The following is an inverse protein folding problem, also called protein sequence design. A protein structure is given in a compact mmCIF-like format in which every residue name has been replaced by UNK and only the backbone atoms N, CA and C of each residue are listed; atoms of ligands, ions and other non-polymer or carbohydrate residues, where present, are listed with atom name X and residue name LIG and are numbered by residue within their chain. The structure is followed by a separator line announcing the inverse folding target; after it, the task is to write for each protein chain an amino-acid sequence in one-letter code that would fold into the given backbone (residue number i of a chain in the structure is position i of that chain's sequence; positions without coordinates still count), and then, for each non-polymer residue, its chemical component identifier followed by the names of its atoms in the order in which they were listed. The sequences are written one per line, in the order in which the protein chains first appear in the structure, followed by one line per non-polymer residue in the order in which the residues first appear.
data_IF_826234010578
#
_entry.id   IF_826234010578
#
_cell.length_a   1.000
_cell.length_b   1.000
_cell.length_c   1.000
_cell.angle_alpha   90.00
_cell.angle_beta   90.00
_cell.angle_gamma   90.00
#
_symmetry.space_group_name_H-M   'P 1'
#
loop_
_entity.id
_entity.type
_entity.pdbx_description
1 polymer ?
#
# COMPACT_ATOMS: atom_id res chain seq x y z
N UNK A 1 8.28 -15.16 13.67
CA UNK A 1 9.41 -15.04 12.87
C UNK A 1 10.56 -14.55 13.26
N UNK A 2 11.51 -15.04 13.14
CA UNK A 2 12.52 -14.71 13.69
C UNK A 2 13.38 -13.61 12.50
N UNK A 3 14.56 -12.48 13.13
CA UNK A 3 15.07 -11.77 11.87
C UNK A 3 15.53 -12.55 10.87
N UNK A 4 16.63 -13.42 11.22
CA UNK A 4 16.85 -14.12 10.02
C UNK A 4 16.48 -14.96 8.82
N UNK A 5 15.22 -14.80 9.52
CA UNK A 5 14.09 -15.76 8.35
C UNK A 5 13.78 -14.25 7.79
N UNK A 6 13.27 -13.16 8.49
CA UNK A 6 12.48 -12.28 8.00
C UNK A 6 13.73 -11.33 7.59
N UNK A 7 14.53 -11.26 7.41
CA UNK A 7 15.42 -10.46 6.33
C UNK A 7 16.91 -11.45 5.18
N UNK A 8 16.23 -12.68 5.16
CA UNK A 8 17.06 -13.48 4.20
C UNK A 8 16.62 -13.08 2.65
N UNK A 9 17.73 -12.62 2.31
CA UNK A 9 17.92 -12.48 0.70
C UNK A 9 17.30 -11.01 0.53
N UNK A 10 17.10 -10.41 1.13
CA UNK A 10 16.43 -9.08 1.23
C UNK A 10 17.52 -7.65 1.00
N UNK A 11 18.65 -8.16 1.43
CA UNK A 11 19.51 -6.69 1.25
C UNK A 11 19.53 -6.11 2.69
N UNK A 12 18.80 -6.30 3.13
CA UNK A 12 18.65 -5.66 4.65
C UNK A 12 19.93 -6.81 5.34
N UNK A 13 20.60 -5.52 6.20
CA UNK A 13 21.59 -6.18 7.22
C UNK A 13 21.10 -5.85 8.62
N UNK A 14 21.74 -7.27 9.76
CA UNK A 14 21.83 -6.87 10.66
C UNK A 14 22.75 -6.11 10.98
N UNK A 15 22.88 -5.02 12.38
CA UNK A 15 24.17 -4.13 12.29
C UNK A 15 24.75 -4.68 13.99
N UNK A 16 23.28 -4.75 14.71
CA UNK A 16 23.36 -5.12 16.16
C UNK A 16 22.29 -6.33 16.50
N UNK A 17 22.57 -7.46 17.65
CA UNK A 17 21.21 -7.62 18.12
C UNK A 17 21.30 -9.29 17.66
N UNK A 18 20.45 -10.29 18.48
CA UNK A 18 20.29 -11.40 17.86
C UNK A 18 19.35 -11.77 17.03
N UNK A 19 20.01 -12.26 15.90
CA UNK A 19 19.17 -12.79 14.17
C UNK A 19 17.90 -13.80 14.77
N UNK A 20 17.68 -14.66 16.23
CA UNK A 20 16.79 -14.93 16.62
C UNK A 20 15.77 -14.36 17.07
N UNK A 21 15.61 -13.13 17.28
CA UNK A 21 14.91 -12.14 17.53
C UNK A 21 13.55 -12.35 17.04
N UNK A 22 12.66 -12.57 17.71
CA UNK A 22 11.11 -12.80 16.91
C UNK A 22 10.70 -11.46 16.76
N UNK A 23 10.11 -11.19 15.53
CA UNK A 23 9.35 -10.50 15.14
C UNK A 23 7.61 -10.99 14.91
N UNK A 24 7.07 -10.12 15.31
CA UNK A 24 5.19 -10.08 15.73
C UNK A 24 4.73 -9.17 14.78
N UNK A 25 5.09 -8.10 14.54
CA UNK A 25 3.90 -7.43 13.75
C UNK A 25 5.59 -5.75 13.29
N UNK A 26 5.17 -5.48 12.08
CA UNK A 26 5.68 -4.41 11.59
C UNK A 26 4.84 -3.26 11.81
N UNK A 27 5.46 -1.88 12.57
CA UNK A 27 5.17 -0.43 12.51
C UNK A 27 6.11 0.11 12.28
N UNK A 28 5.56 2.01 11.26
CA UNK A 28 6.29 2.93 11.68
C UNK A 28 5.66 4.61 12.36
N UNK A 29 5.16 3.87 13.23
CA UNK A 29 4.67 4.99 13.88
C UNK A 29 4.81 4.71 15.48
N UNK A 30 5.67 4.91 16.23
CA UNK A 30 6.25 4.83 17.46
C UNK A 30 5.47 4.50 18.51
N UNK A 31 4.42 5.52 18.74
CA UNK A 31 2.98 5.30 19.25
C UNK A 31 2.50 4.31 19.11
N UNK A 32 2.44 2.64 18.22
CA UNK A 32 1.78 2.02 17.42
C UNK A 32 3.31 0.94 18.10
N UNK A 33 3.73 1.30 18.91
CA UNK A 33 5.01 -0.07 19.02
C UNK A 33 4.43 -0.92 20.16
N UNK A 34 4.99 -1.84 19.95
CA UNK A 34 4.23 -3.27 20.79
C UNK A 34 5.36 -4.15 21.14
N UNK A 35 5.16 -4.60 22.17
CA UNK A 35 6.35 -5.62 22.22
C UNK A 35 6.62 -6.82 21.31
N UNK A 36 7.81 -7.31 20.76
CA UNK A 36 7.90 -7.69 19.52
C UNK A 36 7.73 -6.85 18.12
N UNK A 37 7.53 -5.80 18.25
CA UNK A 37 7.50 -5.17 17.05
C UNK A 37 8.72 -4.87 15.98
N UNK A 38 8.79 -4.74 15.08
CA UNK A 38 9.98 -4.16 14.05
C UNK A 38 9.44 -2.76 13.89
N UNK A 39 10.25 -1.48 14.50
CA UNK A 39 10.13 -0.06 13.94
C UNK A 39 10.76 0.37 12.70
N UNK A 40 10.14 0.98 11.98
CA UNK A 40 10.69 1.17 10.82
C UNK A 40 10.84 2.98 10.89
N UNK A 41 12.05 3.21 10.94
CA UNK A 41 12.78 4.23 10.73
C UNK A 41 12.52 5.27 9.37
N UNK A 42 11.11 5.93 8.97
CA UNK A 42 11.23 6.48 8.07
C UNK A 42 11.48 7.76 8.03
N UNK A 43 11.90 8.18 6.70
CA UNK A 43 12.42 9.66 6.55
C UNK A 43 11.37 10.56 6.29
N UNK A 44 10.66 11.15 7.64
CA UNK A 44 9.89 12.06 6.90
C UNK A 44 10.13 13.54 6.63
N UNK A 45 8.69 14.18 6.12
CA UNK A 45 9.43 16.04 5.53
C UNK A 45 10.03 16.77 6.83
N UNK A 46 9.39 16.79 8.19
CA UNK A 46 9.71 17.40 9.40
C UNK A 46 10.88 16.63 10.00
N UNK A 47 10.61 15.63 9.88
CA UNK A 47 12.36 15.05 11.44
C UNK A 47 11.94 13.61 10.46
N UNK A 48 13.11 12.83 10.81
CA UNK A 48 13.76 11.89 10.58
C UNK A 48 13.07 10.79 11.86
N UNK A 49 12.48 10.14 11.55
CA UNK A 49 12.04 8.52 12.05
C UNK A 49 12.77 8.11 12.87
N UNK A 50 14.27 8.15 12.58
CA UNK A 50 15.06 7.41 13.33
C UNK A 50 14.87 8.07 14.79
N UNK A 51 14.66 9.45 15.33
CA UNK A 51 14.53 10.21 16.55
C UNK A 51 13.67 9.41 17.25
N UNK A 52 12.42 8.64 17.01
CA UNK A 52 11.75 7.96 17.38
C UNK A 52 11.57 6.59 17.62
N UNK A 53 13.30 6.40 17.97
CA UNK A 53 13.24 4.62 17.65
C UNK A 53 13.64 4.29 19.02
N UNK A 54 14.49 5.12 19.87
CA UNK A 54 14.64 5.04 21.39
C UNK A 54 12.74 5.29 22.10
N UNK A 55 11.86 5.84 21.57
CA UNK A 55 10.37 5.69 22.07
C UNK A 55 9.80 4.10 21.40
N UNK A 56 9.81 4.05 20.71
CA UNK A 56 9.46 2.58 20.14
C UNK A 56 10.61 1.34 20.83
N UNK A 57 11.33 1.33 21.19
CA UNK A 57 12.37 0.48 21.98
C UNK A 57 11.59 0.53 23.32
N UNK A 58 11.30 1.41 24.06
CA UNK A 58 10.94 1.91 25.41
C UNK A 58 9.85 1.12 25.43
N UNK A 59 8.50 1.08 24.49
CA UNK A 59 7.55 0.60 23.89
C UNK A 59 7.46 -1.07 23.78
N UNK A 60 8.38 -1.19 23.55
CA UNK A 60 8.52 -2.66 23.54
C UNK A 60 9.14 -3.46 22.32
N UNK A 61 9.74 -2.76 21.31
CA UNK A 61 10.00 -3.16 19.90
C UNK A 61 11.17 -3.98 20.46
N UNK A 62 11.12 -4.70 19.40
CA UNK A 62 12.38 -5.86 19.73
C UNK A 62 13.67 -5.48 18.73
N UNK A 63 13.23 -5.03 17.43
CA UNK A 63 13.98 -4.29 16.36
C UNK A 63 13.85 -3.07 15.73
N UNK A 64 14.75 -2.28 15.62
CA UNK A 64 14.73 -1.12 14.57
C UNK A 64 15.32 -1.54 13.43
N UNK A 65 14.77 -1.04 12.41
CA UNK A 65 15.38 -0.74 11.09
C UNK A 65 15.37 1.12 10.48
N UNK A 66 16.17 0.74 10.09
CA UNK A 66 16.85 2.60 9.50
C UNK A 66 17.51 2.18 8.03
N UNK A 67 17.75 3.75 7.62
CA UNK A 67 18.92 3.97 6.49
C UNK A 67 20.29 3.85 7.06
N UNK A 68 20.88 4.38 6.06
CA UNK A 68 22.86 4.39 6.47
C UNK A 68 23.21 5.58 7.73
N UNK A 69 23.69 5.33 8.38
CA UNK A 69 23.96 6.85 9.05
C UNK A 69 23.32 6.46 10.38
N UNK A 70 22.60 6.02 10.92
CA UNK A 70 22.15 5.36 12.01
C UNK A 70 22.39 4.20 12.90
N UNK A 71 23.82 4.18 13.86
CA UNK A 71 23.90 3.01 14.47
C UNK A 71 23.13 2.40 15.60
N UNK A 72 22.07 2.90 16.34
CA UNK A 72 21.26 3.22 16.73
C UNK A 72 22.16 3.03 18.62
N UNK A 73 23.19 3.67 19.10
CA UNK A 73 23.55 4.30 19.91
C UNK A 73 23.14 4.60 21.21
N UNK A 74 21.93 4.85 21.10
CA UNK A 74 20.70 5.33 21.95
C UNK A 74 19.91 4.06 22.17
N UNK A 75 19.61 2.75 22.03
CA UNK A 75 18.69 1.76 21.69
C UNK A 75 19.63 1.04 22.74
N UNK A 76 18.65 0.23 23.58
CA UNK A 76 18.97 -1.38 25.09
C UNK A 76 19.74 -2.01 24.08
N UNK A 77 20.56 -2.65 24.94
CA UNK A 77 21.22 -3.78 24.51
C UNK A 77 19.94 -5.16 23.40
N UNK A 78 19.10 -5.06 23.99
CA UNK A 78 18.04 -5.96 23.15
C UNK A 78 17.34 -5.87 22.48
N UNK A 79 17.47 -4.61 21.61
CA UNK A 79 16.76 -4.20 20.39
C UNK A 79 17.66 -4.12 19.58
N UNK A 80 17.43 -5.36 18.58
CA UNK A 80 18.40 -5.47 17.28
C UNK A 80 17.96 -4.25 16.60
N UNK A 81 19.39 -3.81 15.49
CA UNK A 81 19.43 -2.94 14.55
C UNK A 81 19.55 -3.56 13.10
N UNK A 82 18.56 -3.23 12.47
CA UNK A 82 18.84 -3.16 11.11
C UNK A 82 19.00 -1.90 10.23
N UNK A 83 19.96 -2.73 8.97
CA UNK A 83 20.19 -1.47 8.09
C UNK A 83 19.25 -2.11 6.67
N UNK A 84 18.86 -1.01 6.04
CA UNK A 84 18.89 -0.74 4.66
C UNK A 84 18.72 0.52 4.37
N UNK A 85 18.88 0.24 2.48
CA UNK A 85 19.41 1.53 1.64
C UNK A 85 18.07 2.19 1.85
N UNK A 86 17.00 1.65 1.35
CA UNK A 86 15.37 2.29 1.54
C UNK A 86 14.89 1.73 2.21
N UNK A 87 14.48 2.42 3.40
CA UNK A 87 13.81 1.82 4.38
C UNK A 87 12.72 1.57 4.12
N UNK A 88 12.16 1.98 3.47
CA UNK A 88 10.61 2.51 2.65
C UNK A 88 10.07 0.98 2.19
N UNK A 89 10.80 0.81 1.25
CA UNK A 89 10.88 -0.03 0.17
C UNK A 89 11.02 -1.65 1.32
N UNK A 90 12.28 -1.73 2.00
CA UNK A 90 12.31 -2.77 3.21
C UNK A 90 11.10 -3.05 3.89
N UNK A 91 10.65 -1.60 4.65
CA UNK A 91 9.26 -1.90 5.42
C UNK A 91 7.98 -2.78 4.10
N UNK A 92 7.91 -2.67 3.04
CA UNK A 92 6.69 -3.11 2.54
C UNK A 92 7.28 -4.90 2.08
N UNK A 93 8.34 -5.39 2.04
CA UNK A 93 9.27 -6.39 1.65
C UNK A 93 8.71 -7.17 3.04
N UNK A 94 9.39 -6.63 4.15
CA UNK A 94 9.27 -7.50 5.54
C UNK A 94 8.16 -7.72 5.98
N UNK A 95 7.18 -6.97 5.65
CA UNK A 95 5.96 -6.75 5.92
C UNK A 95 5.24 -7.54 5.29
N UNK A 96 5.58 -7.81 3.82
CA UNK A 96 4.15 -9.03 2.99
C UNK A 96 5.25 -10.06 3.63
N UNK A 97 6.51 -10.37 3.71
CA UNK A 97 7.22 -11.54 4.05
C UNK A 97 6.63 -12.34 5.70
N UNK A 98 6.47 -11.40 6.81
CA UNK A 98 6.20 -11.60 8.06
C UNK A 98 4.70 -11.97 8.06
N UNK A 99 3.85 -11.34 7.09
CA UNK A 99 2.29 -11.84 7.35
C UNK A 99 1.80 -12.68 6.53
N UNK A 100 2.95 -13.26 5.41
CA UNK A 100 2.86 -14.87 4.75
C UNK A 100 2.24 -14.58 3.20
N UNK A 101 3.04 -12.89 2.87
CA UNK A 101 2.75 -12.71 1.27
C UNK A 101 0.61 -12.53 1.25
N UNK A 102 -0.22 -11.84 2.15
CA UNK A 102 -1.52 -11.98 2.12
C UNK A 102 -2.31 -11.60 0.58
N UNK A 103 -1.46 -10.55 -0.11
CA UNK A 103 -2.19 -10.28 -1.37
C UNK A 103 -1.69 -11.14 -2.47
N UNK A 104 -1.41 -12.08 -2.16
CA UNK A 104 -1.31 -13.49 -2.97
C UNK A 104 -2.16 -14.51 -3.02
N UNK A 105 -2.80 -13.95 -1.35
CA UNK A 105 -4.24 -15.29 -0.77
C UNK A 105 -5.36 -14.70 -1.73
N UNK A 106 -5.58 -13.34 -2.00
CA UNK A 106 -6.92 -12.93 -2.37
C UNK A 106 -6.61 -12.30 -3.98
N UNK A 107 -7.69 -11.98 -4.78
CA UNK A 107 -7.95 -11.46 -5.73
C UNK A 107 -7.50 -9.56 -5.59
N UNK A 108 -6.76 -8.92 -6.32
CA UNK A 108 -6.48 -7.19 -5.68
C UNK A 108 -7.28 -6.62 -6.73
N UNK A 109 -7.96 -5.79 -6.40
CA UNK A 109 -8.38 -4.67 -7.16
C UNK A 109 -7.83 -2.91 -7.13
N UNK A 110 -7.36 -2.59 -8.10
CA UNK A 110 -6.65 -1.14 -7.59
C UNK A 110 -7.51 0.13 -8.17
N UNK A 111 -7.93 0.53 -7.21
CA UNK A 111 -8.80 2.17 -7.92
C UNK A 111 -8.11 3.38 -8.54
N UNK A 112 -7.55 4.04 -9.11
CA UNK A 112 -7.27 5.28 -9.01
C UNK A 112 -7.90 6.35 -10.29
N UNK A 113 -7.27 7.50 -10.03
CA UNK A 113 -7.79 8.53 -10.54
C UNK A 113 -8.76 9.21 -10.35
N UNK A 114 -8.54 11.15 -10.01
CA UNK A 114 -9.00 12.28 -9.04
C UNK A 114 -10.04 11.65 -8.27
N UNK A 115 -11.46 11.74 -8.67
CA UNK A 115 -12.68 11.46 -8.16
C UNK A 115 -13.22 10.24 -8.34
N UNK A 116 -14.09 10.13 -7.42
CA UNK A 116 -15.17 8.54 -8.24
C UNK A 116 -14.65 7.15 -7.13
N UNK A 117 -13.44 7.29 -6.86
CA UNK A 117 -13.03 5.99 -6.47
C UNK A 117 -13.63 5.49 -5.43
N UNK A 118 -14.08 6.19 -3.87
CA UNK A 118 -14.46 5.57 -3.26
C UNK A 118 -16.20 4.33 -3.89
N UNK A 119 -16.56 6.16 -4.28
CA UNK A 119 -18.10 5.21 -4.61
C UNK A 119 -17.75 4.15 -6.00
N UNK A 120 -16.61 4.08 -7.00
CA UNK A 120 -16.44 2.75 -7.35
C UNK A 120 -16.31 1.22 -6.69
N UNK A 121 -15.71 1.79 -5.75
CA UNK A 121 -14.96 0.82 -4.51
C UNK A 121 -16.52 0.11 -4.29
N UNK A 122 -17.44 1.12 -4.00
CA UNK A 122 -18.46 0.35 -2.66
C UNK A 122 -19.24 0.16 -3.88
N UNK A 123 -19.50 0.61 -5.19
CA UNK A 123 -20.41 -0.27 -5.71
C UNK A 123 -19.61 -1.45 -6.59
N UNK A 124 -18.77 -1.68 -6.64
CA UNK A 124 -17.92 -2.77 -6.90
C UNK A 124 -17.86 -3.94 -5.94
N UNK A 125 -18.03 -3.81 -4.86
CA UNK A 125 -17.71 -4.32 -4.04
C UNK A 125 -19.38 -5.23 -3.61
N UNK A 126 -20.54 -4.05 -4.15
CA UNK A 126 -22.15 -4.81 -4.07
C UNK A 126 -22.19 -5.55 -4.74
N UNK A 127 -21.41 -5.29 -6.15
CA UNK A 127 -21.84 -6.67 -7.28
C UNK A 127 -21.38 -7.51 -7.40
N UNK A 128 -19.80 -7.67 -6.13
CA UNK A 128 -18.97 -8.73 -6.24
C UNK A 128 -19.78 -9.77 -4.98
N UNK A 129 -20.24 -9.07 -3.84
CA UNK A 129 -21.01 -9.55 -3.11
C UNK A 129 -22.42 -10.00 -3.26
N UNK A 130 -22.71 -9.19 -4.36
CA UNK A 130 -24.13 -10.11 -4.89
C UNK A 130 -23.97 -11.38 -5.81
N UNK A 131 -22.89 -11.25 -6.39
CA UNK A 131 -22.03 -12.77 -7.06
C UNK A 131 -21.77 -13.71 -5.96
N UNK A 132 -22.02 -13.57 -4.80
CA UNK A 132 -21.03 -14.44 -3.36
C UNK A 132 -19.24 -14.25 -3.20
N UNK A 133 -19.52 -13.55 -3.54
CA UNK A 133 -17.74 -12.92 -2.93
C UNK A 133 -17.97 -12.44 -1.56
N UNK A 134 -16.72 -13.08 -0.84
CA UNK A 134 -16.23 -11.80 0.46
C UNK A 134 -15.03 -11.02 0.30
N UNK A 135 -15.97 -9.77 0.11
CA UNK A 135 -15.13 -8.55 -0.47
C UNK A 135 -14.54 -7.92 0.66
N UNK A 136 -13.38 -7.41 1.15
CA UNK A 136 -12.60 -6.36 1.94
C UNK A 136 -12.42 -4.95 1.23
N UNK A 137 -13.13 -4.02 1.38
CA UNK A 137 -12.72 -2.65 1.11
C UNK A 137 -11.42 -2.04 1.86
N UNK A 138 -10.91 -0.94 1.14
CA UNK A 138 -9.23 0.00 2.04
C UNK A 138 -9.65 1.16 1.35
N UNK A 139 -10.03 2.47 1.87
CA UNK A 139 -10.18 3.44 1.17
C UNK A 139 -10.28 4.71 2.09
N UNK A 140 -10.29 5.46 1.43
CA UNK A 140 -11.05 6.87 2.55
C UNK A 140 -11.45 6.78 3.67
N UNK A 141 -12.86 5.92 3.44
CA UNK A 141 -13.99 5.84 4.55
C UNK A 141 -13.60 3.99 5.47
N UNK A 142 -11.99 3.82 5.36
CA UNK A 142 -10.85 3.06 6.47
C UNK A 142 -11.16 1.69 5.59
N UNK A 143 -10.63 0.70 6.66
CA UNK A 143 -11.01 -0.39 6.13
C UNK A 143 -12.25 -1.56 6.79
N UNK A 144 -12.79 -2.19 5.78
CA UNK A 144 -13.84 -2.98 6.09
C UNK A 144 -14.37 -4.15 5.68
N UNK A 145 -14.47 -5.48 5.94
CA UNK A 145 -14.71 -6.50 5.22
C UNK A 145 -15.92 -7.36 6.13
N UNK A 146 -16.34 -8.43 5.96
CA UNK A 146 -17.49 -8.91 6.73
C UNK A 146 -17.19 -8.94 8.25
N UNK A 147 -18.30 -8.34 9.16
CA UNK A 147 -17.99 -8.17 10.87
C UNK A 147 -17.23 -7.23 11.01
N UNK A 148 -16.14 -6.53 10.23
CA UNK A 148 -15.17 -5.56 11.10
C UNK A 148 -15.10 -4.38 10.67
N UNK A 149 -14.95 -2.94 10.95
CA UNK A 149 -14.23 -2.26 10.23
C UNK A 149 -13.09 -1.60 11.20
N UNK A 150 -12.41 -0.94 10.20
CA UNK A 150 -11.06 0.08 10.73
C UNK A 150 -10.91 1.49 10.45
N UNK A 151 -10.87 2.27 11.16
CA UNK A 151 -10.68 3.69 10.45
C UNK A 151 -8.97 3.57 10.12
N UNK A 152 -8.53 4.56 9.13
CA UNK A 152 -7.72 4.83 8.36
C UNK A 152 -7.03 6.15 8.18
N UNK A 153 -5.57 6.47 8.79
CA UNK A 153 -5.14 7.69 8.56
C UNK A 153 -4.87 7.96 7.04
N UNK A 154 -5.08 7.28 6.29
CA UNK A 154 -4.99 7.61 4.72
C UNK A 154 -5.94 6.66 3.59
N UNK A 155 -5.94 7.01 2.81
CA UNK A 155 -6.93 6.10 1.78
C UNK A 155 -6.09 5.24 1.50
N UNK A 156 -4.63 5.48 1.14
CA UNK A 156 -4.09 4.21 0.98
C UNK A 156 -2.90 4.20 2.21
N UNK A 157 -3.44 2.92 3.34
CA UNK A 157 -2.04 3.28 4.27
C UNK A 157 -0.46 2.65 4.26
N UNK A 158 -0.50 2.93 4.97
CA UNK A 158 1.53 2.86 4.79
C UNK A 158 1.64 1.00 4.47
N UNK A 159 2.36 0.88 4.12
CA UNK A 159 2.57 -0.69 3.66
C UNK A 159 2.53 -1.94 4.61
N UNK A 160 3.11 -1.34 6.18
CA UNK A 160 2.97 -2.39 7.25
C UNK A 160 1.62 -2.52 7.41
N UNK A 161 0.43 -1.75 7.61
CA UNK A 161 -0.63 -1.58 7.83
C UNK A 161 -1.50 -2.09 6.73
N UNK A 162 -1.24 -2.05 5.59
CA UNK A 162 -1.35 -2.76 4.68
C UNK A 162 -1.41 -4.35 4.43
N UNK A 163 -0.03 -4.54 4.71
CA UNK A 163 -0.06 -6.07 4.79
C UNK A 163 -0.41 -6.67 5.94
N UNK A 164 -0.84 -6.03 7.15
CA UNK A 164 -1.37 -6.43 7.96
C UNK A 164 -2.68 -6.58 7.59
N UNK A 165 -3.53 -5.39 7.19
CA UNK A 165 -4.93 -5.67 7.23
C UNK A 165 -5.27 -6.82 6.09
N UNK A 166 -4.42 -6.95 5.32
CA UNK A 166 -4.48 -7.91 4.16
C UNK A 166 -4.70 -9.30 4.80
N UNK A 167 -3.87 -9.85 5.48
CA UNK A 167 -3.35 -10.92 6.36
C UNK A 167 -4.86 -11.29 6.93
N UNK A 168 -5.69 -10.05 8.05
CA UNK A 168 -6.55 -10.32 8.44
C UNK A 168 -7.55 -10.62 7.62
N UNK A 169 -7.44 -9.56 6.45
CA UNK A 169 -9.00 -10.35 5.43
C UNK A 169 -8.79 -11.48 4.75
N UNK A 170 -7.69 -11.90 4.70
CA UNK A 170 -7.72 -13.13 3.83
C UNK A 170 -8.12 -14.41 5.32
N UNK A 171 -7.44 -14.12 6.39
CA UNK A 171 -7.38 -15.50 7.82
C UNK A 171 -9.67 -15.45 8.25
N UNK A 172 -9.85 -14.09 7.61
CA UNK A 172 -11.37 -13.80 7.76
C UNK A 172 -11.64 -14.78 6.63
N UNK A 173 -11.43 -15.17 5.23
CA UNK A 173 -11.60 -15.53 4.44
C UNK A 173 -12.34 -14.72 3.13
N UNK A 174 -11.67 -13.38 3.24
CA UNK A 174 -12.31 -12.69 1.75
C UNK A 174 -11.07 -13.25 1.02
N UNK A 175 -11.87 -13.41 -0.22
CA UNK A 175 -11.59 -14.01 -1.57
C UNK A 175 -11.00 -12.22 -2.39
N UNK A 176 -11.44 -11.47 -1.79
CA UNK A 176 -11.28 -10.34 -3.24
C UNK A 176 -11.21 -8.97 -2.07
N UNK A 177 -10.14 -8.26 -2.04
CA UNK A 177 -9.92 -6.72 -2.14
C UNK A 177 -10.01 -5.68 -2.95
N UNK A 178 -10.50 -5.00 -2.74
CA UNK A 178 -11.03 -3.84 -3.34
C UNK A 178 -10.28 -2.64 -2.59
N UNK A 179 -9.12 -1.72 -3.18
CA UNK A 179 -8.81 -0.66 -2.76
C UNK A 179 -8.47 0.33 -3.36
N UNK A 180 -8.73 1.83 -2.85
CA UNK A 180 -8.06 2.79 -3.28
C UNK A 180 -6.62 3.29 -3.35
N UNK A 181 -6.21 3.33 -4.67
CA UNK A 181 -4.96 3.99 -4.65
C UNK A 181 -4.59 4.92 -5.06
N UNK A 182 -3.96 5.69 -4.23
CA UNK A 182 -4.06 7.26 -4.11
C UNK A 182 -2.59 7.70 -5.24
N UNK A 183 -2.72 8.45 -5.85
CA UNK A 183 -1.23 8.78 -6.38
C UNK A 183 -0.27 8.98 -5.03
N UNK A 184 -0.26 9.60 -4.19
CA UNK A 184 0.73 9.70 -2.93
C UNK A 184 1.35 8.77 -2.49
N UNK A 185 -0.32 7.39 -2.51
CA UNK A 185 0.40 6.32 -1.35
C UNK A 185 1.78 5.63 -2.72
N UNK A 186 0.98 5.47 -4.05
CA UNK A 186 2.05 5.13 -5.13
C UNK A 186 3.06 5.77 -4.75
N UNK A 187 3.53 7.24 -5.13
CA UNK A 187 4.76 7.99 -4.62
C UNK A 187 5.46 7.64 -3.64
N UNK A 188 4.63 7.18 -2.66
CA UNK A 188 5.41 6.71 -1.10
C UNK A 188 5.58 5.27 -0.79
N UNK A 189 5.27 4.54 -2.27
CA UNK A 189 5.42 2.98 -2.18
C UNK A 189 4.54 2.42 -1.67
N UNK A 190 3.74 2.70 -0.83
CA UNK A 190 2.90 1.93 0.04
C UNK A 190 2.11 0.47 -0.50
N UNK A 191 2.04 0.57 -1.85
CA UNK A 191 1.64 -0.40 -2.89
C UNK A 191 2.65 -1.63 -3.06
N UNK A 192 4.18 -1.21 -2.44
CA UNK A 192 5.27 -2.00 -3.42
C UNK A 192 5.06 -3.28 -3.15
N UNK A 193 4.93 -4.10 -3.85
CA UNK A 193 5.20 -5.74 -4.14
C UNK A 193 3.87 -6.25 -4.13
N UNK A 194 2.71 -5.47 -3.98
CA UNK A 194 1.54 -5.80 -4.51
C UNK A 194 1.20 -6.31 -5.86
N UNK A 195 0.61 -7.62 -6.58
CA UNK A 195 0.13 -7.73 -7.53
C UNK A 195 -0.90 -7.14 -7.54
N UNK A 196 -1.87 -6.86 -8.41
CA UNK A 196 -2.97 -6.53 -8.67
C UNK A 196 -3.90 -7.10 -9.67
N UNK A 197 -5.22 -8.30 -9.88
CA UNK A 197 -5.68 -8.24 -10.85
C UNK A 197 -5.90 -7.30 -11.88
N UNK A 198 -6.46 -6.06 -11.13
CA UNK A 198 -7.22 -5.62 -11.73
C UNK A 198 -7.08 -4.02 -11.38
N UNK A 199 -6.77 -3.12 -12.14
CA UNK A 199 -6.21 -1.79 -11.87
C UNK A 199 -7.65 -0.77 -12.90
N UNK A 200 -8.34 -0.01 -11.87
CA UNK A 200 -9.22 0.79 -12.51
C UNK A 200 -8.87 2.45 -12.47
N UNK A 201 -9.17 2.79 -13.70
CA UNK A 201 -8.80 4.29 -13.71
C UNK A 201 -10.00 5.02 -14.41
N UNK A 202 -10.78 6.10 -13.09
CA UNK A 202 -12.02 6.72 -13.59
C UNK A 202 -11.88 8.09 -13.62
N UNK A 203 -11.50 8.74 -13.74
CA UNK A 203 -10.65 9.88 -14.30
C UNK A 203 -9.53 11.11 -13.65
N UNK A 204 -9.13 11.87 -14.66
CA UNK A 204 -7.86 12.97 -14.01
C UNK A 204 -8.43 14.50 -14.11
N UNK A 205 -8.16 15.27 -13.37
CA UNK A 205 -8.41 16.28 -13.04
C UNK A 205 -6.84 17.12 -12.29
N UNK A 206 -6.96 18.42 -12.77
CA UNK A 206 -5.92 18.74 -11.54
C UNK A 206 -6.16 18.88 -10.26
N UNK A 207 -5.54 18.59 -9.51
CA UNK A 207 -5.76 18.57 -7.94
C UNK A 207 -4.28 17.91 -7.86
N UNK A 208 -4.14 18.38 -5.80
CA UNK A 208 -3.00 17.92 -5.18
C UNK A 208 -1.70 18.00 -5.55
N UNK A 209 -1.47 19.05 -5.83
CA UNK A 209 -0.32 20.01 -6.73
C UNK A 209 0.18 20.86 -5.52
N UNK A 210 1.44 21.36 -5.16
CA UNK A 210 1.26 21.95 -3.83
C UNK A 210 2.52 21.40 -2.71
N UNK A 211 2.92 22.18 -2.14
CA UNK A 211 4.42 21.66 -1.37
C UNK A 211 3.69 20.25 -0.02
N UNK A 212 4.10 19.68 -0.78
CA UNK A 212 3.96 18.29 -0.08
C UNK A 212 2.73 17.14 -0.73
N UNK A 213 2.50 18.00 -1.99
CA UNK A 213 1.89 16.60 -2.39
C UNK A 213 2.78 16.35 -3.94
N UNK A 214 2.36 16.68 -5.21
CA UNK A 214 3.20 16.90 -6.51
C UNK A 214 3.65 18.01 -6.67
N UNK A 215 5.06 17.67 -7.20
CA UNK A 215 5.34 19.10 -7.58
C UNK A 215 4.58 19.56 -8.97
N UNK A 216 3.94 18.84 -9.86
CA UNK A 216 2.86 19.30 -10.69
C UNK A 216 2.62 18.39 -11.40
N UNK A 217 1.22 18.32 -13.07
CA UNK A 217 0.45 17.79 -13.27
C UNK A 217 1.02 16.79 -13.68
N UNK A 218 2.36 16.48 -14.34
CA UNK A 218 2.80 15.65 -14.55
C UNK A 218 3.41 14.56 -13.91
N UNK A 219 3.97 14.95 -12.98
CA UNK A 219 4.30 14.29 -11.69
C UNK A 219 2.80 13.49 -10.86
N UNK A 220 1.80 14.42 -10.84
CA UNK A 220 0.70 13.71 -10.32
C UNK A 220 0.45 12.67 -11.09
N UNK A 221 0.11 12.44 -12.83
CA UNK A 221 -0.37 11.79 -13.99
C UNK A 221 0.20 10.43 -13.51
N UNK A 222 1.84 10.85 -13.55
CA UNK A 222 2.51 9.87 -14.02
C UNK A 222 2.31 8.57 -12.24
N UNK A 223 2.37 9.25 -11.27
CA UNK A 223 1.87 8.34 -10.27
C UNK A 223 0.53 7.77 -9.80
N UNK A 224 -0.54 8.04 -10.86
CA UNK A 224 -1.61 7.29 -11.01
C UNK A 224 -1.18 6.39 -11.82
N UNK A 225 -0.64 6.61 -13.67
CA UNK A 225 -0.50 5.78 -14.34
C UNK A 225 0.52 4.61 -13.61
N UNK A 226 1.30 4.80 -12.63
CA UNK A 226 2.10 4.08 -12.40
C UNK A 226 1.05 2.35 -11.65
N UNK A 227 0.15 2.35 -11.10
CA UNK A 227 -0.77 1.56 -10.64
C UNK A 227 -0.23 0.64 -11.44
N UNK A 228 -0.76 0.87 -12.97
CA UNK A 228 -1.15 0.16 -14.02
C UNK A 228 0.45 -1.01 -14.45
N UNK A 229 1.69 -0.53 -13.81
CA UNK A 229 2.65 -1.81 -14.07
C UNK A 229 2.49 -2.53 -13.01
N UNK A 230 1.43 -2.47 -11.75
CA UNK A 230 1.33 -3.48 -10.61
C UNK A 230 0.26 -4.74 -11.36
N UNK A 231 -0.38 -4.39 -12.22
CA UNK A 231 -1.83 -4.89 -12.77
C UNK A 231 -1.10 -6.30 -13.87
N UNK A 232 -2.58 -6.50 -14.11
CA UNK A 232 -2.61 -7.80 -14.87
C UNK A 232 -3.71 -7.34 -15.93
N UNK A 233 -4.52 -6.61 -15.91
CA UNK A 233 -6.03 -5.75 -16.27
C UNK A 233 -6.18 -4.37 -15.62
N UNK A 234 -5.77 -3.56 -16.92
CA UNK A 234 -6.46 -2.07 -16.52
C UNK A 234 -7.91 -1.78 -16.93
N UNK A 235 -8.31 -1.57 -16.73
CA UNK A 235 -9.89 -0.78 -17.06
C UNK A 235 -9.69 0.80 -17.04
N UNK A 236 -10.06 1.31 -18.07
CA UNK A 236 -9.77 2.93 -18.26
C UNK A 236 -11.35 3.34 -19.05
N UNK A 237 -11.69 4.42 -18.11
CA UNK A 237 -12.37 5.38 -18.85
C UNK A 237 -11.75 6.11 -20.09
N UNK A 238 -12.72 5.37 -21.41
CA UNK A 238 -12.46 6.08 -22.51
C UNK A 238 -13.03 7.93 -22.87
N UNK A 239 -13.73 8.38 -21.70
CA UNK A 239 -14.24 9.52 -22.03
C UNK A 239 -13.94 10.85 -21.20
N UNK A 240 -12.61 10.10 -20.68
CA UNK A 240 -11.42 11.16 -19.77
C UNK A 240 -10.41 11.35 -21.07
N UNK A 241 -10.44 12.64 -20.69
CA UNK A 241 -9.47 13.36 -21.95
C UNK A 241 -7.40 12.85 -22.16
N UNK A 242 -7.73 12.65 -20.39
CA UNK A 242 -6.24 12.02 -20.29
C UNK A 242 -6.18 10.59 -20.32
N UNK A 243 -6.82 9.85 -20.91
CA UNK A 243 -6.75 8.49 -20.51
C UNK A 243 -5.60 7.73 -21.66
N UNK A 244 -5.36 8.72 -22.38
CA UNK A 244 -4.44 7.95 -23.59
C UNK A 244 -3.24 8.08 -23.10
N UNK A 245 -2.73 9.40 -22.38
CA UNK A 245 -1.75 9.38 -21.65
C UNK A 245 -1.50 8.47 -20.38
N UNK A 246 -2.83 7.86 -19.55
CA UNK A 246 -2.42 7.01 -18.44
C UNK A 246 -2.24 6.01 -18.74
N UNK A 247 -2.25 5.34 -20.42
CA UNK A 247 -2.23 4.43 -20.71
C UNK A 247 -0.96 4.36 -21.87
N UNK A 248 -0.29 5.35 -21.67
CA UNK A 248 1.23 4.96 -22.63
C UNK A 248 1.97 4.59 -21.72
N UNK A 249 2.61 3.36 -22.37
CA UNK A 249 3.88 2.59 -21.62
C UNK A 249 3.13 1.57 -20.65
N UNK A 250 1.97 1.24 -20.38
CA UNK A 250 1.09 0.54 -19.95
C UNK A 250 1.27 -1.17 -20.30
N UNK A 251 1.96 -2.16 -19.43
CA UNK A 251 2.60 -3.66 -19.74
C UNK A 251 0.78 -4.44 -19.72
N UNK A 252 -0.10 -4.08 -18.81
CA UNK A 252 -1.26 -4.50 -19.04
C UNK A 252 -2.37 -4.97 -19.72
N UNK A 253 -3.35 -5.95 -19.51
CA UNK A 253 -4.04 -6.19 -20.89
C UNK A 253 -5.00 -4.86 -20.53
N UNK A 254 -5.15 -3.87 -21.41
CA UNK A 254 -6.51 -2.60 -21.34
C UNK A 254 -7.64 -2.84 -22.09
N UNK A 255 -8.86 -2.72 -20.94
CA UNK A 255 -10.29 -2.76 -21.48
C UNK A 255 -10.70 -1.63 -21.40
N UNK A 256 -11.50 -0.80 -22.04
CA UNK A 256 -12.27 0.80 -22.00
C UNK A 256 -13.52 0.56 -21.91
N UNK A 257 -14.01 1.27 -21.63
CA UNK A 257 -15.37 1.80 -21.44
C UNK A 257 -15.75 3.42 -21.55
N UNK A 258 -17.12 3.71 -21.66
CA UNK A 258 -17.53 5.00 -22.07
C UNK A 258 -18.86 5.50 -22.67
N UNK A 259 -19.32 6.27 -22.29
CA UNK A 259 -20.47 7.00 -23.07
C UNK A 259 -20.66 7.44 -24.21
N UNK A 260 -19.59 8.29 -24.72
CA UNK A 260 -19.54 9.33 -25.53
C UNK A 260 -18.35 9.25 -25.98
N UNK A 261 -17.55 8.32 -26.27
CA UNK A 261 -16.23 7.72 -26.66
C UNK A 261 -16.41 6.52 -27.11
N UNK A 262 -15.69 5.96 -28.40
CA UNK A 262 -16.06 4.46 -28.47
C UNK A 262 -15.02 3.99 -27.85
N UNK A 263 -15.12 2.77 -27.31
CA UNK A 263 -14.87 1.85 -26.05
C UNK A 263 -15.12 0.26 -25.94
N UNK A 264 -14.38 -0.64 -25.52
CA UNK A 264 -14.85 -1.83 -25.28
C UNK A 264 -15.63 -2.59 -25.18
N UNK A 265 -16.25 -1.67 -23.48
CA UNK A 265 -17.74 -1.83 -23.06
C UNK A 265 -18.18 -0.04 -23.09
N UNK A 266 -19.16 0.03 -24.44
CA UNK A 266 -20.22 1.69 -23.99
C UNK A 266 -21.41 1.60 -23.70
N UNK A 267 -22.22 2.44 -23.00
CA UNK A 267 -22.87 1.82 -22.25
C UNK A 267 -24.15 2.83 -23.40
N UNK A 268 -25.18 2.68 -24.04
CA UNK A 268 -26.16 3.32 -24.46
C UNK A 268 -26.79 4.29 -24.26
N UNK A 269 -27.22 5.58 -24.81
CA UNK A 269 -27.54 6.56 -24.25
C UNK A 269 -28.64 7.19 -24.03
N UNK A 270 -29.41 5.88 -23.74
CA UNK A 270 -30.96 5.52 -23.69
C UNK A 270 -31.20 4.98 -21.73
N UNK A 271 -30.72 5.62 -21.18
CA UNK A 271 -30.23 4.93 -19.86
C UNK A 271 -30.98 6.62 -18.74
#
# INVERSE_FOLDING_TARGET
MDLRRLIRDTGCRLLRGDALTEITCVCCDSRSAEPGALFVCLPGRRTDGSVYAAQAAAAGAAAVLCAPGYAGSDLPDRCAVLQADDPRRMMAVLSARLYGDPGGRMTLVGITGTKGKTTTAHLLAAILQADGRRVGLIGTNGACWPGHRHDLNHTTPESCDLQALLCRMADDGCDTCIMEVSSLGMKAGRVAGLAFAVGIFTNFSPDHIGPGEHADLAEYLHWKAALFQHCAAGVFNNDDAWVGKIRQGVPCRAVTYGIDHPADLRADADI
#
